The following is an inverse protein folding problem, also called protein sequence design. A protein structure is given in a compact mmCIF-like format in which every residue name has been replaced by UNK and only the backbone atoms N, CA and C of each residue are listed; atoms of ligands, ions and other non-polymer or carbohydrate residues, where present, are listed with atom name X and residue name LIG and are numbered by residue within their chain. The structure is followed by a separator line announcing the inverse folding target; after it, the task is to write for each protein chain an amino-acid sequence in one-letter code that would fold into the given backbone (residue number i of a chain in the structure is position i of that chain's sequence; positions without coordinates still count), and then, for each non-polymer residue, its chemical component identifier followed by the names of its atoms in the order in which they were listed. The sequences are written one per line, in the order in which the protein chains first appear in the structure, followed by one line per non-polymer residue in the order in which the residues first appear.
data_IF_212690404711
#
_entry.id   IF_212690404711
#
_cell.length_a   1.000
_cell.length_b   1.000
_cell.length_c   1.000
_cell.angle_alpha   90.00
_cell.angle_beta   90.00
_cell.angle_gamma   90.00
#
_symmetry.space_group_name_H-M   'P 1'
#
loop_
_entity.id
_entity.type
_entity.pdbx_description
1 polymer ?
#
# COMPACT_ATOMS: atom_id res chain seq x y z
N UNK A 1 -14.49 28.65 85.46
CA UNK A 1 -14.37 26.98 85.79
C UNK A 1 -14.75 26.30 85.20
N UNK A 2 -14.24 25.35 85.59
CA UNK A 2 -14.42 24.14 84.26
C UNK A 2 -15.87 23.73 84.19
N UNK A 3 -16.35 23.16 83.08
CA UNK A 3 -17.13 21.55 83.30
C UNK A 3 -17.09 20.84 81.57
N UNK A 4 -16.07 19.95 81.21
CA UNK A 4 -16.15 18.71 81.36
C UNK A 4 -17.14 18.09 80.16
N UNK A 5 -16.05 17.27 79.36
CA UNK A 5 -17.08 16.47 78.68
C UNK A 5 -17.60 14.74 79.38
N UNK A 6 -18.79 14.54 79.15
CA UNK A 6 -18.23 12.76 78.87
C UNK A 6 -18.99 12.08 77.86
N UNK A 7 -19.29 10.82 77.32
CA UNK A 7 -18.28 10.53 76.53
C UNK A 7 -18.45 9.59 75.28
N UNK A 8 -17.60 8.93 74.75
CA UNK A 8 -17.64 7.79 73.46
C UNK A 8 -18.69 6.80 73.76
N UNK A 9 -19.38 6.84 72.79
CA UNK A 9 -19.96 4.96 72.26
C UNK A 9 -19.59 4.38 71.05
N UNK A 10 -19.31 3.34 71.15
CA UNK A 10 -18.33 2.62 70.36
C UNK A 10 -18.88 1.64 69.27
N UNK A 11 -18.70 1.30 68.66
CA UNK A 11 -18.71 0.34 67.45
C UNK A 11 -20.22 0.71 66.33
N UNK A 12 -20.24 0.63 64.92
CA UNK A 12 -19.83 -0.52 64.24
C UNK A 12 -19.38 -0.06 63.07
N UNK A 13 -18.21 -0.79 62.44
CA UNK A 13 -18.13 -0.71 61.00
C UNK A 13 -19.06 -1.57 60.47
N UNK A 14 -19.34 -1.04 59.49
CA UNK A 14 -19.83 -1.52 57.72
C UNK A 14 -19.46 -1.19 56.79
N UNK A 15 -19.04 -1.77 56.09
CA UNK A 15 -18.41 -1.23 54.75
C UNK A 15 -19.53 -1.11 53.66
N UNK A 16 -18.55 -0.02 53.02
CA UNK A 16 -19.60 0.58 51.03
C UNK A 16 -18.31 0.67 50.64
N UNK A 17 -17.41 -0.17 50.28
CA UNK A 17 -16.20 0.23 48.73
C UNK A 17 -17.06 -0.18 48.15
N UNK A 18 -17.97 0.80 47.27
CA UNK A 18 -18.00 1.03 45.94
C UNK A 18 -18.98 1.72 45.66
N UNK A 19 -18.49 2.93 45.04
CA UNK A 19 -18.00 2.58 43.72
C UNK A 19 -17.14 3.38 43.48
N UNK A 20 -15.68 2.86 43.34
CA UNK A 20 -14.69 3.06 43.09
C UNK A 20 -14.72 2.32 41.54
N UNK A 21 -15.88 2.03 40.93
CA UNK A 21 -15.87 1.24 39.90
C UNK A 21 -16.84 2.14 38.44
N UNK A 22 -16.48 3.32 38.71
CA UNK A 22 -17.11 4.52 37.41
C UNK A 22 -16.13 4.69 36.85
N UNK A 23 -14.69 4.46 36.77
CA UNK A 23 -13.23 5.46 36.92
C UNK A 23 -12.67 4.35 35.79
N UNK A 24 -13.06 3.18 35.06
CA UNK A 24 -12.66 2.61 34.18
C UNK A 24 -13.63 2.46 32.89
N UNK A 25 -14.80 2.86 32.37
CA UNK A 25 -14.85 3.03 31.12
C UNK A 25 -14.90 3.79 29.87
N UNK A 26 -13.32 4.94 30.71
CA UNK A 26 -13.20 5.27 29.71
C UNK A 26 -11.71 4.34 28.43
N UNK A 27 -12.32 2.51 28.29
CA UNK A 27 -11.67 2.79 27.16
C UNK A 27 -12.09 3.03 25.91
N UNK A 28 -11.29 4.27 25.34
CA UNK A 28 -11.41 5.16 24.21
C UNK A 28 -11.03 3.69 22.81
N UNK A 29 -11.52 4.15 22.06
CA UNK A 29 -11.49 3.06 21.16
C UNK A 29 -10.35 2.83 20.42
N UNK A 30 -9.52 1.59 20.62
CA UNK A 30 -8.25 1.80 20.16
C UNK A 30 -8.53 1.18 18.64
N UNK A 31 -8.02 1.86 17.96
CA UNK A 31 -7.98 2.32 16.17
C UNK A 31 -7.62 0.57 15.99
N UNK A 32 -7.95 0.11 15.39
CA UNK A 32 -7.66 -1.43 14.93
C UNK A 32 -6.87 -1.60 14.06
N UNK A 33 -5.79 -0.65 13.96
CA UNK A 33 -4.41 -0.62 13.31
C UNK A 33 -3.44 -1.51 14.30
N UNK A 34 -2.77 -1.91 13.96
CA UNK A 34 -1.70 -3.18 14.71
C UNK A 34 0.01 -3.00 13.44
N UNK A 35 0.80 -2.87 14.72
CA UNK A 35 2.02 -2.75 13.99
C UNK A 35 2.30 -3.82 13.09
N UNK A 36 3.10 -4.01 12.05
CA UNK A 36 3.27 -4.77 11.10
C UNK A 36 4.90 -4.14 10.66
N UNK A 37 5.78 -5.24 11.63
CA UNK A 37 7.07 -4.90 11.20
C UNK A 37 7.81 -5.95 9.89
N UNK A 38 7.06 -6.43 9.45
CA UNK A 38 6.99 -7.41 7.92
C UNK A 38 7.15 -6.27 6.93
N UNK A 39 5.89 -5.84 6.69
CA UNK A 39 6.18 -4.88 6.13
C UNK A 39 6.39 -3.44 6.10
N UNK A 40 7.00 -3.07 7.54
CA UNK A 40 7.63 -2.04 7.76
C UNK A 40 9.20 -1.84 6.97
N UNK A 41 9.54 -2.85 6.80
CA UNK A 41 11.07 -3.73 6.41
C UNK A 41 10.80 -3.54 5.22
N UNK A 42 9.96 -4.17 4.18
CA UNK A 42 9.63 -3.99 3.03
C UNK A 42 9.67 -2.38 2.64
N UNK A 43 8.37 -1.96 3.19
CA UNK A 43 8.39 -0.74 2.30
C UNK A 43 10.05 0.37 3.44
N UNK A 44 11.05 -0.03 4.31
CA UNK A 44 11.81 0.90 3.93
C UNK A 44 13.04 0.51 3.06
N UNK A 45 12.97 -0.66 2.46
CA UNK A 45 13.81 -1.17 1.97
C UNK A 45 13.42 -0.19 0.45
N UNK A 46 11.45 0.06 0.15
CA UNK A 46 11.05 0.44 -1.36
C UNK A 46 11.86 1.98 -1.19
N UNK A 47 11.63 2.17 0.07
CA UNK A 47 11.64 3.80 0.09
C UNK A 47 13.06 4.76 -0.57
N UNK A 48 13.66 3.48 -0.92
CA UNK A 48 15.36 3.48 -1.80
C UNK A 48 14.46 4.13 -3.12
N UNK A 49 13.85 3.42 -3.59
CA UNK A 49 13.22 3.56 -5.14
C UNK A 49 12.60 4.71 -5.28
N UNK A 50 12.61 5.02 -6.76
CA UNK A 50 11.53 6.32 -7.30
C UNK A 50 10.31 6.41 -7.63
N UNK A 51 9.92 4.84 -7.33
CA UNK A 51 8.03 4.52 -7.11
C UNK A 51 8.08 3.51 -6.53
N UNK A 52 7.12 3.40 -5.77
CA UNK A 52 6.75 2.72 -4.68
C UNK A 52 5.34 2.58 -4.68
N UNK A 53 4.36 1.19 -4.76
CA UNK A 53 2.86 1.41 -4.83
C UNK A 53 2.61 0.02 -3.40
N UNK A 54 1.44 0.74 -2.34
CA UNK A 54 0.81 0.07 -1.85
C UNK A 54 -0.79 -0.35 -2.25
N UNK A 55 -0.78 -1.74 -1.87
CA UNK A 55 -2.06 -1.96 -1.90
C UNK A 55 -2.60 -2.91 -0.91
N UNK A 56 -3.92 -2.66 -0.92
CA UNK A 56 -4.74 -3.27 0.52
C UNK A 56 -5.99 -4.24 -0.39
N UNK A 57 -5.97 -5.43 -0.06
CA UNK A 57 -7.39 -6.19 -0.90
C UNK A 57 -8.42 -6.29 0.24
N UNK A 58 -9.61 -6.55 -1.07
CA UNK A 58 -11.34 -7.17 0.12
C UNK A 58 -11.42 -6.04 1.16
N UNK A 59 -11.06 -5.01 1.32
CA UNK A 59 -11.87 -3.92 2.54
C UNK A 59 -13.47 -4.29 2.07
N UNK A 60 -13.84 -4.82 3.28
CA UNK A 60 -15.41 -5.18 3.60
C UNK A 60 -15.84 -4.09 5.13
N UNK A 61 -17.11 -3.25 4.33
CA UNK A 61 -17.67 -2.79 5.25
C UNK A 61 -17.78 -2.90 6.62
N UNK A 62 -17.35 -1.68 7.79
CA UNK A 62 -18.11 -2.50 8.72
C UNK A 62 -18.87 -1.99 9.72
N UNK A 63 -19.88 -3.15 10.09
CA UNK A 63 -21.12 -2.48 10.85
C UNK A 63 -21.07 -1.50 12.15
N UNK A 64 -20.02 -1.51 12.56
CA UNK A 64 -20.18 -0.84 13.88
C UNK A 64 -18.85 0.53 14.41
N UNK A 65 -18.25 1.24 13.10
CA UNK A 65 -17.60 1.59 13.13
C UNK A 65 -18.23 3.12 13.44
N UNK A 66 -18.65 3.85 14.63
CA UNK A 66 -19.42 4.81 15.19
C UNK A 66 -19.16 6.22 13.95
N UNK A 67 -17.77 6.10 13.61
CA UNK A 67 -17.43 7.43 13.00
C UNK A 67 -17.75 7.55 11.17
N UNK A 68 -18.05 6.40 11.16
CA UNK A 68 -17.94 5.99 9.46
C UNK A 68 -16.61 5.95 9.03
N UNK A 69 -15.23 6.33 9.62
CA UNK A 69 -13.90 6.72 9.35
C UNK A 69 -13.04 5.24 9.61
N UNK A 70 -12.47 4.83 8.93
CA UNK A 70 -11.41 3.69 9.15
C UNK A 70 -9.99 3.95 9.15
N UNK A 71 -9.19 4.01 10.23
CA UNK A 71 -7.55 3.88 9.70
C UNK A 71 -7.04 2.51 9.03
N UNK A 72 -6.90 2.43 7.68
CA UNK A 72 -6.36 1.43 6.97
C UNK A 72 -4.82 1.20 7.38
N UNK A 73 -3.84 2.51 7.16
CA UNK A 73 -2.73 2.35 7.13
C UNK A 73 -1.97 3.79 8.10
N UNK A 74 -0.83 3.33 8.72
CA UNK A 74 -0.18 4.53 9.02
C UNK A 74 1.15 4.29 9.02
N UNK A 75 1.98 5.72 8.69
CA UNK A 75 3.76 5.52 8.62
C UNK A 75 4.22 6.10 9.48
N UNK A 76 4.48 5.63 10.40
CA UNK A 76 5.07 6.54 11.35
C UNK A 76 6.75 6.40 10.91
N UNK A 77 7.37 7.73 11.43
CA UNK A 77 9.11 7.68 11.37
C UNK A 77 9.35 8.30 12.41
N UNK A 78 9.57 7.76 13.56
CA UNK A 78 9.91 7.32 15.41
C UNK A 78 10.92 8.92 15.20
N UNK A 79 11.07 9.41 15.77
CA UNK A 79 12.28 10.70 16.14
C UNK A 79 12.19 12.09 15.33
N UNK A 80 11.32 12.12 14.21
CA UNK A 80 11.32 13.11 12.93
C UNK A 80 10.50 13.77 12.89
N UNK A 81 8.88 13.38 13.89
CA UNK A 81 7.91 14.01 14.03
C UNK A 81 7.39 14.29 12.04
N UNK A 82 7.43 12.58 11.69
CA UNK A 82 6.99 13.13 10.29
C UNK A 82 5.69 11.44 10.62
N UNK A 83 4.61 11.85 9.98
CA UNK A 83 3.98 10.26 10.33
C UNK A 83 2.71 11.23 8.86
N UNK A 84 2.66 9.45 7.76
CA UNK A 84 1.62 9.83 7.06
C UNK A 84 0.35 8.80 7.50
N UNK A 85 -1.29 9.08 7.14
CA UNK A 85 -2.36 7.97 7.73
C UNK A 85 -2.66 8.39 6.51
N UNK A 86 -3.37 7.07 6.14
CA UNK A 86 -4.42 6.82 5.15
C UNK A 86 -5.89 6.50 5.87
N UNK A 87 -7.34 7.01 5.83
CA UNK A 87 -8.27 6.69 6.47
C UNK A 87 -9.49 6.26 5.01
N UNK A 88 -10.58 5.98 5.35
CA UNK A 88 -11.42 5.60 4.41
C UNK A 88 -12.48 5.98 5.18
N UNK A 89 -13.54 7.01 4.91
CA UNK A 89 -14.11 7.63 5.36
C UNK A 89 -15.54 7.11 4.30
N UNK A 90 -16.43 6.39 4.43
CA UNK A 90 -17.94 5.35 3.37
C UNK A 90 -18.63 6.27 3.69
N UNK A 91 -18.93 7.59 4.76
CA UNK A 91 -20.34 7.98 4.41
C UNK A 91 -19.63 9.45 4.08
N UNK A 92 -18.57 10.48 3.84
CA UNK A 92 -18.46 11.12 3.00
C UNK A 92 -17.77 11.10 1.94
N UNK A 93 -17.68 9.48 1.24
CA UNK A 93 -16.96 8.97 -0.10
C UNK A 93 -15.57 9.36 -0.26
N UNK A 94 -15.01 9.31 0.76
CA UNK A 94 -13.55 9.75 0.58
C UNK A 94 -12.38 8.98 1.02
N UNK A 95 -11.43 8.78 0.62
CA UNK A 95 -10.14 8.42 1.21
C UNK A 95 -9.17 9.55 1.57
N UNK A 96 -9.08 9.60 2.80
CA UNK A 96 -8.28 10.77 3.81
C UNK A 96 -6.95 10.51 3.65
N UNK A 97 -6.30 11.11 3.18
CA UNK A 97 -4.22 11.33 3.29
C UNK A 97 -4.08 12.47 4.74
N UNK A 98 -3.49 11.87 5.61
CA UNK A 98 -3.33 12.72 6.73
C UNK A 98 -1.65 12.70 6.54
N UNK A 99 -1.15 13.95 6.53
CA UNK A 99 0.10 14.26 6.65
C UNK A 99 0.91 15.03 7.77
N UNK A 100 1.61 14.31 8.48
CA UNK A 100 2.60 15.37 9.83
C UNK A 100 3.53 15.52 9.21
N UNK A 101 4.01 16.76 9.09
CA UNK A 101 5.52 17.55 8.78
C UNK A 101 6.19 18.18 9.99
N UNK A 102 6.74 17.80 10.72
CA UNK A 102 7.49 18.64 11.84
C UNK A 102 6.64 18.52 12.78
N UNK A 103 5.40 18.23 12.90
CA UNK A 103 4.59 17.96 14.12
C UNK A 103 3.63 19.02 13.56
N UNK A 104 3.11 19.52 12.20
CA UNK A 104 2.14 20.27 11.82
C UNK A 104 1.22 19.05 10.76
N UNK A 105 0.64 19.02 11.27
CA UNK A 105 -1.05 18.12 10.78
C UNK A 105 -1.30 18.48 9.04
N UNK A 106 -1.25 18.02 7.78
CA UNK A 106 -2.23 18.90 7.16
C UNK A 106 -2.75 17.44 6.05
N UNK A 107 -4.15 17.30 6.43
CA UNK A 107 -5.00 16.25 6.25
C UNK A 107 -5.80 17.09 4.53
N UNK A 108 -5.57 15.77 3.30
CA UNK A 108 -5.78 16.01 2.23
C UNK A 108 -6.72 14.62 1.54
N UNK A 109 -7.95 14.58 0.45
CA UNK A 109 -8.37 13.51 0.52
C UNK A 109 -8.89 13.88 -1.28
N UNK A 110 -8.98 11.96 -1.44
CA UNK A 110 -9.35 12.06 -2.75
C UNK A 110 -11.21 11.69 -2.15
N UNK A 111 -11.77 12.15 -3.35
CA UNK A 111 -13.03 11.60 -3.85
C UNK A 111 -13.46 10.80 -4.46
N UNK A 112 -14.09 10.19 -3.74
CA UNK A 112 -14.70 8.32 -4.57
C UNK A 112 -16.01 8.35 -4.59
N UNK A 113 -16.60 8.51 -5.75
CA UNK A 113 -18.17 8.39 -6.13
C UNK A 113 -18.44 7.34 -6.01
N UNK A 114 -18.27 6.06 -6.56
CA UNK A 114 -18.53 4.54 -6.52
C UNK A 114 -18.04 4.12 -4.91
N UNK A 115 -18.16 4.92 -3.77
CA UNK A 115 -17.94 4.34 -2.54
C UNK A 115 -19.04 4.45 -2.02
N UNK A 116 -19.29 3.26 -1.41
CA UNK A 116 -20.85 3.33 -0.49
C UNK A 116 -20.44 2.97 0.61
N UNK A 117 -21.70 2.83 1.97
CA UNK A 117 -21.70 2.82 3.22
C UNK A 117 -21.35 1.03 3.37
N UNK A 118 -21.85 0.13 2.45
CA UNK A 118 -21.93 -0.93 2.39
C UNK A 118 -21.07 -2.05 1.15
N UNK A 119 -20.71 -0.86 0.41
CA UNK A 119 -19.66 -1.45 -0.93
C UNK A 119 -18.38 -2.53 -0.20
N UNK A 120 -18.50 -3.62 -0.78
CA UNK A 120 -16.93 -4.33 -0.48
C UNK A 120 -16.13 -3.70 -1.81
N UNK A 121 -14.65 -3.02 -1.17
CA UNK A 121 -13.82 -2.62 -2.17
C UNK A 121 -12.72 -3.81 -2.20
N UNK A 122 -12.69 -3.62 -3.02
CA UNK A 122 -11.48 -5.26 -3.58
C UNK A 122 -10.47 -4.99 -3.82
N UNK A 123 -10.01 -3.86 -4.26
CA UNK A 123 -8.60 -2.97 -4.32
C UNK A 123 -8.81 -1.35 -3.92
N UNK A 124 -7.56 -1.64 -3.16
CA UNK A 124 -7.13 -0.19 -2.87
C UNK A 124 -5.38 0.50 -3.42
N UNK A 125 -5.43 1.14 -4.06
CA UNK A 125 -4.02 0.71 -4.41
C UNK A 125 -3.29 2.35 -4.22
N UNK A 126 -2.27 2.49 -3.89
CA UNK A 126 -1.64 4.25 -3.52
C UNK A 126 -0.80 3.85 -4.69
N UNK A 127 -0.49 4.37 -5.68
CA UNK A 127 0.99 4.74 -6.61
C UNK A 127 1.70 6.14 -5.88
N UNK A 128 3.12 5.83 -5.50
CA UNK A 128 3.48 6.73 -4.42
C UNK A 128 4.64 7.46 -5.56
N UNK A 129 4.68 8.43 -5.92
CA UNK A 129 5.89 8.68 -6.83
C UNK A 129 6.95 9.52 -5.85
N UNK A 130 8.31 9.57 -5.62
CA UNK A 130 9.49 10.48 -5.19
C UNK A 130 9.78 11.04 -6.08
N UNK A 131 9.69 11.32 -7.26
CA UNK A 131 10.22 12.46 -7.98
C UNK A 131 10.56 13.34 -7.82
N UNK A 132 11.31 14.34 -7.74
CA UNK A 132 11.36 15.55 -7.75
C UNK A 132 11.11 16.20 -9.24
N UNK A 133 10.75 17.90 -9.15
CA UNK A 133 10.17 18.55 -8.26
C UNK A 133 8.66 18.49 -7.38
N UNK A 134 7.98 16.71 -8.33
CA UNK A 134 6.69 17.23 -7.85
C UNK A 134 6.31 15.57 -7.31
N UNK A 135 6.91 15.09 -6.65
CA UNK A 135 6.12 14.30 -5.80
C UNK A 135 4.73 14.00 -5.30
N UNK A 136 3.98 12.73 -6.08
CA UNK A 136 2.29 12.68 -5.75
C UNK A 136 2.36 11.23 -5.67
N UNK A 137 0.85 11.29 -4.75
CA UNK A 137 0.20 10.21 -4.51
C UNK A 137 -0.92 9.80 -5.69
N UNK A 138 -1.13 8.75 -6.32
CA UNK A 138 -2.16 8.79 -7.37
C UNK A 138 -2.75 6.97 -6.17
N UNK A 139 -4.22 7.82 -6.10
CA UNK A 139 -5.35 6.74 -5.64
C UNK A 139 -5.59 5.80 -6.49
N UNK A 140 -6.45 4.82 -6.71
CA UNK A 140 -7.09 3.61 -7.20
C UNK A 140 -7.82 3.36 -6.25
N UNK A 141 -8.77 2.91 -7.14
CA UNK A 141 -9.98 1.99 -6.29
C UNK A 141 -10.77 1.07 -7.38
N UNK A 142 -10.81 -0.30 -6.73
CA UNK A 142 -11.48 -0.98 -8.23
C UNK A 142 -11.13 -0.88 -9.60
N UNK A 143 -9.09 -0.54 -9.38
CA UNK A 143 -8.99 -0.44 -11.00
C UNK A 143 -9.50 1.05 -11.65
N UNK A 144 -10.15 2.06 -10.74
CA UNK A 144 -10.29 3.63 -11.61
C UNK A 144 -9.46 4.42 -10.51
N UNK A 145 -8.87 5.31 -11.73
CA UNK A 145 -7.92 6.04 -11.16
C UNK A 145 -8.87 7.27 -10.24
N UNK A 146 -8.49 7.63 -9.11
CA UNK A 146 -9.25 8.30 -8.18
C UNK A 146 -9.07 9.94 -8.16
N UNK A 147 -7.28 9.89 -8.44
CA UNK A 147 -6.97 11.44 -8.14
C UNK A 147 -5.58 11.46 -7.85
N UNK A 148 -5.10 12.66 -7.71
CA UNK A 148 -3.29 12.56 -7.65
C UNK A 148 -3.50 13.42 -6.32
N UNK A 149 -2.87 13.41 -5.59
CA UNK A 149 -2.62 14.14 -4.54
C UNK A 149 -1.01 14.96 -4.37
N UNK A 150 -0.58 15.98 -4.70
CA UNK A 150 0.90 16.65 -4.77
C UNK A 150 1.13 16.45 -2.95
N UNK A 151 2.60 15.84 -2.38
CA UNK A 151 3.17 15.69 -1.36
C UNK A 151 4.21 17.02 -0.86
N UNK A 152 4.10 17.84 -0.08
CA UNK A 152 5.45 18.63 -0.05
C UNK A 152 6.68 17.92 0.21
N UNK A 153 6.61 16.92 0.68
CA UNK A 153 8.18 15.98 0.74
C UNK A 153 7.58 14.57 0.37
N UNK A 154 8.70 13.74 -0.03
CA UNK A 154 8.74 12.49 -0.34
C UNK A 154 9.11 11.74 1.13
N UNK A 155 8.60 9.98 0.78
CA UNK A 155 8.70 9.33 2.24
C UNK A 155 9.78 9.43 2.25
N UNK A 156 11.23 9.39 1.45
CA UNK A 156 12.54 8.78 1.21
C UNK A 156 13.12 10.09 2.23
N UNK A 157 12.83 11.04 2.26
CA UNK A 157 12.68 12.73 2.52
C UNK A 157 12.62 12.69 3.73
N UNK A 158 11.47 12.26 4.19
CA UNK A 158 10.70 11.91 5.61
C UNK A 158 11.59 10.81 6.22
N UNK A 159 12.10 9.65 5.58
CA UNK A 159 12.85 8.84 6.32
C UNK A 159 14.16 9.10 6.67
N UNK A 160 14.75 9.98 5.66
CA UNK A 160 16.17 10.17 5.71
C UNK A 160 16.52 11.71 7.08
N UNK A 161 15.27 12.13 7.44
CA UNK A 161 15.51 12.90 8.47
C UNK A 161 15.87 12.30 9.75
N UNK A 162 15.22 11.08 9.90
CA UNK A 162 15.20 10.78 11.24
C UNK A 162 16.83 10.34 11.92
N UNK A 163 16.77 10.75 12.86
CA UNK A 163 18.24 10.47 13.48
C UNK A 163 18.58 8.67 13.58
N UNK A 164 17.86 7.74 13.98
CA UNK A 164 17.75 6.51 14.16
C UNK A 164 17.07 5.90 13.19
N UNK A 165 17.19 5.56 12.08
CA UNK A 165 16.44 5.19 10.46
C UNK A 165 15.29 3.78 10.65
N UNK A 166 14.82 4.01 11.88
CA UNK A 166 13.15 2.75 11.57
C UNK A 166 12.42 3.54 11.44
N UNK A 167 11.23 3.24 10.47
CA UNK A 167 9.95 3.41 10.24
C UNK A 167 9.06 1.85 10.98
N UNK A 168 7.56 2.63 11.27
CA UNK A 168 6.82 1.55 12.05
C UNK A 168 5.66 1.77 11.13
N UNK A 169 5.18 0.46 10.37
CA UNK A 169 3.70 0.53 9.96
C UNK A 169 2.97 0.13 10.44
N UNK A 170 1.78 0.48 10.52
CA UNK A 170 0.48 0.06 11.27
C UNK A 170 -0.74 0.55 10.06
N UNK A 171 -1.40 -0.96 10.28
CA UNK A 171 -2.03 -1.67 9.04
C UNK A 171 -3.23 -2.33 9.85
N UNK A 172 -4.76 -1.72 9.01
CA UNK A 172 -5.71 -2.78 9.97
C UNK A 172 -5.38 -4.17 9.61
N UNK A 173 -5.61 -5.22 10.42
CA UNK A 173 -4.84 -6.93 10.55
C UNK A 173 -5.55 -7.21 9.31
N UNK A 174 -7.23 -7.18 9.34
CA UNK A 174 -8.28 -7.38 8.38
C UNK A 174 -8.02 -7.53 7.19
N UNK A 175 -7.26 -7.19 6.46
CA UNK A 175 -6.81 -6.65 5.38
C UNK A 175 -5.76 -7.33 4.72
N UNK A 176 -5.57 -7.73 3.89
CA UNK A 176 -4.12 -7.85 3.12
C UNK A 176 -3.73 -6.56 2.25
N UNK A 177 -2.36 -6.57 2.80
CA UNK A 177 -1.62 -5.42 2.53
C UNK A 177 -0.41 -5.80 1.44
N UNK A 178 0.08 -5.06 0.52
CA UNK A 178 1.08 -5.66 0.14
C UNK A 178 2.33 -3.85 -0.30
N UNK A 179 3.59 -4.27 -0.13
CA UNK A 179 4.32 -2.70 -0.91
C UNK A 179 5.16 -3.41 -1.73
N UNK A 180 5.23 -2.94 -2.91
CA UNK A 180 6.26 -3.08 -4.16
C UNK A 180 7.15 -1.98 -4.14
N UNK A 181 7.97 -2.42 -5.09
CA UNK A 181 9.25 -1.07 -5.08
C UNK A 181 9.79 -1.23 -6.54
N UNK A 182 9.76 -2.71 -7.02
CA UNK A 182 10.32 -3.21 -8.27
C UNK A 182 9.35 -3.80 -9.62
N UNK A 183 8.55 -2.97 -9.28
CA UNK A 183 7.05 -3.12 -9.96
C UNK A 183 6.48 -2.20 -10.97
N UNK A 184 5.41 -2.04 -12.14
CA UNK A 184 5.01 -1.28 -12.62
C UNK A 184 3.79 -1.02 -11.91
N UNK A 185 2.95 -0.35 -11.76
CA UNK A 185 1.49 0.41 -11.53
C UNK A 185 0.71 -1.01 -12.22
N UNK A 186 0.91 -0.91 -13.05
CA UNK A 186 -0.18 -1.87 -14.39
C UNK A 186 -0.49 -3.18 -13.64
N UNK A 187 1.20 -3.91 -13.46
CA UNK A 187 1.58 -5.30 -12.59
C UNK A 187 0.41 -5.41 -11.64
N UNK A 188 0.64 -4.36 -10.91
CA UNK A 188 0.25 -4.41 -9.66
C UNK A 188 -1.29 -4.31 -9.67
N UNK A 189 -1.88 -3.41 -10.51
CA UNK A 189 -3.74 -3.63 -11.14
C UNK A 189 -3.87 -4.84 -11.44
N UNK A 190 -3.07 -5.27 -13.06
CA UNK A 190 -3.41 -6.70 -12.99
C UNK A 190 -3.33 -8.17 -11.99
N UNK A 191 -2.62 -8.00 -10.87
CA UNK A 191 -2.37 -8.79 -10.32
C UNK A 191 -3.12 -8.64 -9.02
N UNK A 192 -4.70 -7.48 -9.10
CA UNK A 192 -5.51 -7.39 -8.70
C UNK A 192 -7.04 -7.28 -9.40
N UNK A 193 -6.36 -8.26 -10.20
CA UNK A 193 -7.94 -8.48 -11.18
C UNK A 193 -8.68 -7.37 -11.89
N UNK A 194 -7.63 -6.40 -12.12
CA UNK A 194 -7.89 -5.21 -13.13
C UNK A 194 -7.57 -5.59 -14.54
N UNK A 195 -8.51 -5.54 -15.64
CA UNK A 195 -8.69 -5.49 -16.82
C UNK A 195 -7.64 -5.08 -17.54
N UNK A 196 -6.44 -5.02 -18.13
CA UNK A 196 -5.88 -4.07 -19.26
C UNK A 196 -6.56 -3.54 -19.86
N UNK A 197 -6.64 -2.11 -19.34
CA UNK A 197 -7.19 -1.07 -20.46
C UNK A 197 -5.96 -0.84 -21.21
N UNK A 198 -5.98 -1.84 -22.43
CA UNK A 198 -5.02 -1.29 -23.62
C UNK A 198 -6.55 -0.71 -24.19
N UNK A 199 -6.71 0.69 -24.44
CA UNK A 199 -7.44 1.71 -24.81
C UNK A 199 -7.35 1.26 -25.95
N UNK A 200 -8.43 0.39 -26.62
CA UNK A 200 -9.19 0.28 -27.47
C UNK A 200 -9.88 1.68 -27.70
N UNK A 201 -8.87 2.41 -28.47
CA UNK A 201 -9.52 4.03 -29.02
C UNK A 201 -10.40 3.41 -30.10
N UNK A 202 -11.54 4.14 -29.43
CA UNK A 202 -12.74 3.64 -30.26
C UNK A 202 -11.78 4.72 -31.87
N UNK A 203 -11.79 4.07 -32.89
CA UNK A 203 -11.97 4.75 -34.26
C UNK A 203 -13.12 5.79 -34.54
N UNK A 204 -13.18 6.75 -33.99
CA UNK A 204 -14.35 7.35 -34.61
C UNK A 204 -14.57 7.34 -36.34
N UNK A 205 -15.37 6.31 -36.32
CA UNK A 205 -15.99 6.46 -37.91
C UNK A 205 -16.14 7.86 -38.35
N UNK A 206 -14.73 8.34 -39.12
CA UNK A 206 -15.14 9.71 -39.81
C UNK A 206 -16.78 9.14 -40.66
N UNK A 207 -17.22 10.33 -40.78
CA UNK A 207 -18.53 10.76 -41.17
C UNK A 207 -18.51 10.27 -42.56
N UNK A 208 -19.38 9.32 -43.17
CA UNK A 208 -19.51 8.47 -44.41
C UNK A 208 -19.26 9.53 -45.46
N UNK A 209 -18.54 9.97 -46.59
CA UNK A 209 -19.29 10.46 -47.90
C UNK A 209 -19.77 9.45 -48.06
N UNK A 210 -21.05 10.45 -48.94
CA UNK A 210 -22.31 10.45 -49.12
C UNK A 210 -22.15 9.92 -51.00
N UNK A 211 -21.50 8.26 -50.84
CA UNK A 211 -21.83 7.58 -52.35
C UNK A 211 -21.63 5.99 -51.75
N UNK A 212 -22.57 5.32 -51.12
CA UNK A 212 -22.79 3.97 -51.10
C UNK A 212 -24.07 3.50 -50.51
N UNK A 213 -25.08 3.65 -51.17
CA UNK A 213 -26.64 3.21 -50.48
C UNK A 213 -26.49 1.88 -51.55
N UNK A 214 -26.07 0.65 -51.84
CA UNK A 214 -26.45 -0.42 -51.63
C UNK A 214 -26.46 -1.57 -51.37
N UNK A 215 -27.45 -1.71 -50.43
CA UNK A 215 -27.80 -3.72 -50.30
C UNK A 215 -26.88 -4.57 -50.13
N UNK A 216 -26.47 -5.00 -49.21
CA UNK A 216 -26.55 -6.64 -48.83
C UNK A 216 -26.43 -6.86 -47.61
N UNK A 217 -27.08 -7.74 -47.04
CA UNK A 217 -28.07 -8.00 -45.80
C UNK A 217 -27.33 -9.45 -45.20
N UNK A 218 -26.29 -9.89 -44.57
CA UNK A 218 -25.99 -11.15 -44.35
C UNK A 218 -24.61 -11.34 -44.62
N UNK A 219 -22.93 -10.92 -44.42
CA UNK A 219 -22.32 -11.77 -44.22
C UNK A 219 -20.96 -10.97 -43.22
N UNK A 220 -21.01 -12.09 -42.86
CA UNK A 220 -19.63 -11.32 -41.46
C UNK A 220 -18.37 -11.20 -42.12
N UNK A 221 -18.31 -10.34 -42.68
CA UNK A 221 -16.53 -10.35 -43.24
C UNK A 221 -15.26 -10.58 -42.21
N UNK A 222 -14.94 -12.22 -42.44
CA UNK A 222 -13.86 -12.76 -41.41
C UNK A 222 -12.32 -11.26 -41.85
N UNK A 223 -12.52 -10.96 -41.12
CA UNK A 223 -11.35 -10.28 -41.28
C UNK A 223 -10.11 -10.43 -40.77
N UNK A 224 -9.81 -11.01 -41.60
CA UNK A 224 -8.24 -12.17 -41.75
C UNK A 224 -6.77 -11.17 -41.40
N UNK A 225 -7.00 -9.83 -41.18
CA UNK A 225 -5.82 -8.82 -41.09
C UNK A 225 -5.45 -8.99 -39.19
N UNK A 226 -4.73 -10.25 -38.56
CA UNK A 226 -3.66 -10.56 -37.60
C UNK A 226 -2.81 -9.92 -38.90
N UNK A 227 -2.31 -9.07 -38.21
CA UNK A 227 -1.02 -8.45 -38.25
C UNK A 227 0.28 -9.56 -38.54
N UNK A 228 0.53 -10.46 -38.84
CA UNK A 228 1.13 -11.42 -39.09
C UNK A 228 2.83 -10.57 -39.08
N UNK A 229 2.63 -9.67 -38.97
CA UNK A 229 3.96 -8.38 -38.90
C UNK A 229 4.28 -8.04 -37.63
N UNK A 230 3.19 -7.78 -37.14
CA UNK A 230 3.02 -7.74 -35.54
C UNK A 230 3.26 -8.61 -34.83
N UNK A 231 2.99 -10.00 -34.54
CA UNK A 231 3.05 -11.06 -34.02
C UNK A 231 4.64 -11.73 -34.51
N UNK A 232 5.30 -11.47 -35.92
CA UNK A 232 6.43 -11.90 -36.06
C UNK A 232 7.32 -11.31 -35.40
N UNK A 233 7.43 -9.70 -35.13
CA UNK A 233 7.90 -8.72 -34.75
C UNK A 233 8.20 -9.25 -33.50
N UNK A 234 7.21 -9.43 -32.24
CA UNK A 234 7.03 -9.60 -31.01
C UNK A 234 7.55 -10.99 -30.63
N UNK A 235 7.61 -12.03 -31.51
CA UNK A 235 8.16 -13.37 -31.39
C UNK A 235 9.70 -13.17 -31.43
N UNK A 236 10.15 -13.01 -32.89
CA UNK A 236 11.28 -12.06 -32.78
C UNK A 236 12.17 -11.04 -31.14
N UNK A 237 11.72 -10.41 -30.83
CA UNK A 237 11.66 -9.73 -29.55
C UNK A 237 11.97 -10.40 -28.77
N UNK A 238 10.94 -11.57 -28.21
CA UNK A 238 11.19 -12.24 -27.15
C UNK A 238 11.94 -13.38 -27.79
N UNK A 239 12.22 -13.97 -28.51
CA UNK A 239 13.82 -14.64 -28.64
C UNK A 239 14.59 -14.36 -28.67
N UNK A 240 14.81 -12.96 -29.31
CA UNK A 240 16.26 -11.80 -28.42
C UNK A 240 16.37 -11.83 -27.00
N UNK A 241 15.56 -11.41 -26.06
CA UNK A 241 15.59 -11.33 -24.66
C UNK A 241 15.87 -13.09 -24.36
N UNK A 242 15.16 -13.64 -24.62
CA UNK A 242 15.47 -14.94 -24.26
C UNK A 242 17.17 -15.63 -24.50
N UNK A 243 17.53 -15.05 -25.13
CA UNK A 243 19.26 -15.52 -25.64
C UNK A 243 19.70 -14.66 -25.09
N UNK A 244 19.48 -13.32 -24.93
CA UNK A 244 20.55 -13.01 -23.45
C UNK A 244 20.06 -13.13 -22.04
N UNK A 245 18.83 -13.53 -21.80
CA UNK A 245 18.79 -14.38 -20.40
C UNK A 245 19.54 -15.61 -20.58
N UNK A 246 19.42 -16.67 -21.35
CA UNK A 246 20.57 -17.60 -21.40
C UNK A 246 22.21 -17.00 -21.49
N UNK A 247 22.59 -16.57 -21.85
CA UNK A 247 23.52 -15.82 -22.02
C UNK A 247 24.17 -15.18 -20.48
N UNK A 248 23.40 -14.66 -19.91
CA UNK A 248 23.19 -14.07 -18.44
C UNK A 248 23.40 -14.79 -17.49
N UNK A 249 22.78 -15.97 -17.15
CA UNK A 249 22.03 -17.48 -16.97
C UNK A 249 23.51 -18.44 -16.60
N UNK A 250 24.19 -17.88 -18.13
CA UNK A 250 25.35 -19.20 -18.45
C UNK A 250 26.64 -18.43 -17.67
N UNK A 251 26.74 -17.28 -18.13
CA UNK A 251 27.84 -16.36 -17.28
C UNK A 251 27.89 -16.48 -15.78
N UNK A 252 26.86 -16.03 -14.96
CA UNK A 252 26.10 -16.27 -13.66
C UNK A 252 26.25 -17.83 -13.10
N UNK A 253 26.19 -18.88 -13.92
CA UNK A 253 26.84 -19.93 -13.57
C UNK A 253 28.46 -20.41 -13.49
N UNK A 254 28.89 -19.50 -14.24
CA UNK A 254 30.51 -20.14 -14.72
C UNK A 254 30.95 -19.04 -13.17
N UNK A 255 30.80 -17.75 -12.96
CA UNK A 255 30.67 -16.92 -11.59
C UNK A 255 30.47 -17.90 -10.90
N UNK A 256 29.70 -18.57 -10.43
CA UNK A 256 29.51 -19.33 -8.83
C UNK A 256 29.79 -20.40 -8.81
N UNK A 257 30.71 -20.88 -10.00
CA UNK A 257 31.47 -22.38 -10.09
C UNK A 257 32.58 -21.74 -9.72
N UNK A 258 33.15 -20.50 -10.36
CA UNK A 258 34.28 -20.40 -9.56
C UNK A 258 34.84 -19.55 -8.50
N UNK A 259 33.30 -19.11 -8.05
CA UNK A 259 33.59 -19.01 -6.51
C UNK A 259 33.48 -20.00 -5.58
N UNK A 260 33.06 -21.10 -6.13
CA UNK A 260 33.27 -22.50 -5.36
C UNK A 260 34.53 -22.82 -5.46
N UNK A 261 35.36 -22.67 -6.46
CA UNK A 261 36.62 -23.61 -6.71
C UNK A 261 37.57 -22.35 -5.74
N UNK A 262 37.42 -20.88 -5.66
CA UNK A 262 38.16 -20.69 -4.81
C UNK A 262 37.56 -20.29 -3.06
N UNK A 263 36.68 -20.78 -2.65
CA UNK A 263 36.52 -21.28 -1.87
C UNK A 263 36.88 -22.67 -0.85
N UNK A 264 36.73 -23.64 -2.14
CA UNK A 264 37.41 -25.10 -2.45
C UNK A 264 39.16 -25.04 -2.08
N UNK A 265 39.67 -24.07 -2.41
CA UNK A 265 41.13 -24.11 -2.72
C UNK A 265 41.51 -22.47 -1.39
N UNK A 266 40.72 -22.17 -0.72
CA UNK A 266 41.19 -21.17 0.36
C UNK A 266 41.60 -22.38 2.26
N UNK A 267 42.47 -22.75 2.72
CA UNK A 267 42.86 -23.02 3.69
C UNK A 267 42.31 -22.64 5.03
N UNK A 268 41.84 -21.30 4.66
CA UNK A 268 41.07 -20.52 5.99
C UNK A 268 39.75 -20.48 6.09
N UNK A 269 38.91 -21.58 4.74
CA UNK A 269 37.64 -21.17 4.76
C UNK A 269 36.91 -22.84 5.24
N UNK A 270 38.08 -23.34 5.81
CA UNK A 270 37.25 -25.08 6.00
C UNK A 270 36.56 -24.60 7.12
N UNK A 271 35.31 -25.33 7.64
CA UNK A 271 34.83 -24.71 8.78
C UNK A 271 35.30 -25.60 9.80
N UNK A 272 36.08 -25.29 10.65
CA UNK A 272 35.94 -25.02 12.56
C UNK A 272 36.72 -26.57 12.41
N UNK A 273 37.82 -27.06 12.51
CA UNK A 273 38.62 -27.73 13.32
C UNK A 273 38.12 -27.53 14.64
N UNK A 274 37.31 -28.30 15.60
CA UNK A 274 36.85 -28.20 17.03
C UNK A 274 38.41 -28.01 17.76
N UNK A 275 38.57 -26.87 18.42
CA UNK A 275 39.43 -27.15 19.28
C UNK A 275 39.28 -27.47 20.70
N UNK A 276 39.51 -28.82 21.22
CA UNK A 276 39.31 -29.61 22.76
C UNK A 276 38.27 -28.73 23.03
#
# INVERSE_FOLDING_TARGET
HRYLLPPASVAAKMRSLLPLIVAVAAIGNVAAISLDSESGKVLEEALHNDQLVISVKHIKPRRRVRTGVETLLAIDFPGSRQKIVMQLDRRSRRVVLETTENGRMRGQHFTVDSLTEDSIINSLVLSIQQNRPQPHIALYIDCEKQGVINTPRTLRDMFLTMRNPRLQVYRERRYTMEVDSDTTIERVLNRNNCPDTVQMQAIEAAAPTLNEIQRVRGDIPIIHDCDDNMLVKAINELVTIVKQLREEVETQRVETHKLRQLLEECDMCQPGERWT
#
